data_IF_430146041581
#
_entry.id   IF_430146041581
#
_cell.length_a   1.000
_cell.length_b   1.000
_cell.length_c   1.000
_cell.angle_alpha   90.00
_cell.angle_beta   90.00
_cell.angle_gamma   90.00
#
_symmetry.space_group_name_H-M   'P 1'
#
loop_
_entity.id
_entity.type
_entity.pdbx_description
1 polymer ?
#
# COMPACT_ATOMS: atom_id res chain seq x y z
N UNK A 1 -17.09 -16.10 -16.54
CA UNK A 1 -17.49 -16.45 -15.38
C UNK A 1 -16.51 -17.40 -14.75
N UNK A 2 -15.58 -18.16 -15.14
CA UNK A 2 -14.37 -18.95 -14.02
C UNK A 2 -13.80 -16.85 -13.57
N UNK A 3 -13.39 -16.43 -14.53
CA UNK A 3 -12.37 -14.92 -14.02
C UNK A 3 -13.09 -14.06 -12.94
N UNK A 4 -15.05 -14.23 -12.73
CA UNK A 4 -15.42 -13.61 -11.88
C UNK A 4 -15.63 -14.31 -10.61
N UNK A 5 -15.88 -15.92 -11.03
CA UNK A 5 -15.39 -16.58 -9.45
C UNK A 5 -14.17 -16.69 -9.05
N UNK A 6 -13.44 -16.34 -9.52
CA UNK A 6 -11.78 -16.08 -8.76
C UNK A 6 -11.97 -14.56 -8.24
N UNK A 7 -12.30 -13.69 -8.58
CA UNK A 7 -12.28 -12.44 -8.25
C UNK A 7 -13.30 -12.77 -6.86
N UNK A 8 -14.42 -12.90 -6.67
CA UNK A 8 -15.44 -13.37 -5.78
C UNK A 8 -14.64 -14.31 -4.48
N UNK A 9 -14.08 -15.36 -5.23
CA UNK A 9 -13.53 -16.17 -4.08
C UNK A 9 -12.45 -15.04 -3.69
N UNK A 10 -11.12 -14.50 -4.15
CA UNK A 10 -10.54 -13.68 -3.47
C UNK A 10 -10.89 -12.83 -2.99
N UNK A 11 -11.92 -11.95 -3.20
CA UNK A 11 -12.91 -11.21 -2.26
C UNK A 11 -13.15 -11.43 -1.14
N UNK A 12 -13.75 -12.91 -0.93
CA UNK A 12 -14.16 -13.30 0.28
C UNK A 12 -13.08 -13.39 1.17
N UNK A 13 -12.11 -14.28 0.69
CA UNK A 13 -11.03 -14.67 1.70
C UNK A 13 -10.21 -13.60 2.22
N UNK A 14 -9.78 -12.16 1.06
CA UNK A 14 -9.45 -11.12 1.79
C UNK A 14 -10.48 -10.40 2.58
N UNK A 15 -11.08 -10.41 2.66
CA UNK A 15 -12.66 -9.40 3.49
C UNK A 15 -12.31 -9.42 4.90
N UNK A 16 -11.77 -11.18 5.17
CA UNK A 16 -12.18 -11.49 6.31
C UNK A 16 -10.61 -10.51 7.37
N UNK A 17 -9.78 -10.85 6.55
CA UNK A 17 -8.29 -9.57 7.28
C UNK A 17 -8.54 -8.24 7.01
N UNK A 18 -9.30 -7.92 5.53
CA UNK A 18 -9.41 -6.46 5.85
C UNK A 18 -10.10 -6.04 7.22
N UNK A 19 -11.55 -6.87 7.66
CA UNK A 19 -12.09 -6.56 9.08
C UNK A 19 -11.42 -6.07 10.67
N UNK A 20 -10.57 -6.63 10.30
CA UNK A 20 -9.59 -6.98 11.70
C UNK A 20 -8.68 -5.28 11.83
N UNK A 21 -7.81 -5.48 10.84
CA UNK A 21 -7.02 -4.41 11.04
C UNK A 21 -7.50 -2.87 10.32
N UNK A 22 -8.78 -3.16 9.18
CA UNK A 22 -8.51 -1.57 8.57
C UNK A 22 -9.20 -0.44 9.74
N UNK A 23 -9.25 -0.57 10.89
CA UNK A 23 -9.59 0.77 11.70
C UNK A 23 -8.32 0.94 12.25
N UNK A 24 -7.19 0.33 12.14
CA UNK A 24 -5.40 0.77 13.11
C UNK A 24 -4.77 1.24 11.86
N UNK A 25 -5.15 0.53 10.41
CA UNK A 25 -4.39 1.29 8.91
C UNK A 25 -5.06 2.20 8.47
N UNK A 26 -6.19 2.61 8.49
CA UNK A 26 -6.79 3.71 8.27
C UNK A 26 -6.51 4.92 8.95
N UNK A 27 -6.94 4.68 10.66
CA UNK A 27 -6.24 5.98 11.45
C UNK A 27 -4.40 6.11 10.77
N UNK A 28 -3.48 4.87 11.19
CA UNK A 28 -2.42 5.66 10.90
C UNK A 28 -2.36 6.57 9.43
N UNK A 29 -3.07 6.07 8.66
CA UNK A 29 -3.40 7.02 7.40
C UNK A 29 -3.28 8.14 7.74
N UNK A 30 -4.59 8.42 8.94
CA UNK A 30 -4.93 9.63 9.29
C UNK A 30 -3.84 10.08 9.53
N UNK A 31 -3.01 9.73 10.62
CA UNK A 31 -2.05 10.00 11.39
C UNK A 31 -0.67 10.65 10.18
N UNK A 32 -0.97 9.51 9.28
CA UNK A 32 0.44 10.39 8.20
C UNK A 32 0.13 11.58 7.82
N UNK A 33 -1.26 11.78 7.54
CA UNK A 33 -1.81 12.85 6.69
C UNK A 33 -1.72 14.04 7.70
N UNK A 34 -1.07 14.19 8.81
CA UNK A 34 -1.59 14.97 10.02
C UNK A 34 -3.18 15.30 10.56
N UNK A 35 -3.95 14.17 9.74
CA UNK A 35 -5.78 14.32 9.63
C UNK A 35 -5.67 13.96 11.05
N UNK A 36 -5.00 13.32 12.56
CA UNK A 36 -5.67 12.47 13.65
C UNK A 36 -5.44 13.40 14.38
N UNK A 37 -4.07 14.33 14.20
CA UNK A 37 -3.45 15.53 15.02
C UNK A 37 -4.90 16.40 15.12
N UNK A 38 -5.07 16.88 13.88
CA UNK A 38 -6.53 17.90 13.97
C UNK A 38 -7.41 17.72 14.55
N UNK A 39 -7.73 16.20 13.99
CA UNK A 39 -9.19 15.57 14.59
C UNK A 39 -8.91 15.58 16.86
N UNK A 40 -7.55 15.82 17.42
CA UNK A 40 -7.61 14.77 18.68
C UNK A 40 -7.45 16.52 18.79
N UNK A 41 -7.31 17.65 18.45
CA UNK A 41 -7.30 19.05 18.64
C UNK A 41 -8.46 19.60 18.76
N UNK A 42 -9.24 19.09 17.70
CA UNK A 42 -10.62 20.14 17.61
C UNK A 42 -11.66 18.74 18.71
N UNK A 43 -11.21 17.43 19.11
CA UNK A 43 -12.37 16.71 19.57
C UNK A 43 -12.22 16.30 20.92
N UNK A 44 -10.62 16.18 21.41
CA UNK A 44 -10.21 16.14 22.71
C UNK A 44 -10.88 16.90 23.57
N UNK A 45 -11.74 18.57 23.46
CA UNK A 45 -12.11 19.32 24.45
C UNK A 45 -13.59 18.83 24.84
N UNK A 46 -14.47 18.11 23.76
CA UNK A 46 -15.24 17.71 23.81
C UNK A 46 -15.83 15.90 23.90
N UNK A 47 -15.01 15.36 23.80
CA UNK A 47 -14.58 13.22 24.10
C UNK A 47 -13.34 13.43 24.67
N UNK A 48 -13.40 12.19 25.38
CA UNK A 48 -12.46 11.76 26.56
C UNK A 48 -11.80 9.91 25.48
N UNK A 49 -11.07 10.47 24.31
CA UNK A 49 -10.83 9.61 23.38
C UNK A 49 -9.07 9.61 24.14
N UNK A 50 -8.74 8.06 24.60
CA UNK A 50 -6.91 7.71 25.66
C UNK A 50 -6.43 8.42 24.40
N UNK A 51 -6.13 8.42 23.28
CA UNK A 51 -5.48 9.01 22.87
C UNK A 51 -5.32 10.22 23.04
N UNK A 52 -6.21 11.28 23.53
CA UNK A 52 -6.00 12.70 24.05
C UNK A 52 -4.73 12.81 24.79
N UNK A 53 -4.80 12.05 25.76
CA UNK A 53 -3.01 11.95 26.21
C UNK A 53 -1.94 12.26 25.59
N UNK A 54 -1.84 11.57 24.49
CA UNK A 54 -0.90 11.88 23.38
C UNK A 54 -1.32 12.69 22.34
N UNK A 55 -2.24 13.46 22.58
CA UNK A 55 -2.18 14.30 21.03
C UNK A 55 -1.06 15.30 20.48
N UNK A 56 -0.24 15.47 21.12
CA UNK A 56 0.98 16.47 20.99
C UNK A 56 2.18 15.94 20.65
N UNK A 57 2.11 14.05 20.79
CA UNK A 57 2.90 13.45 20.36
C UNK A 57 2.25 12.20 19.28
N UNK A 58 1.21 12.39 18.56
CA UNK A 58 0.88 11.60 17.72
C UNK A 58 2.25 11.33 16.49
N UNK A 59 2.70 10.29 16.01
CA UNK A 59 3.52 10.31 14.83
C UNK A 59 3.11 11.14 13.58
N UNK A 60 3.52 11.71 12.59
CA UNK A 60 3.25 11.96 11.39
C UNK A 60 3.51 11.00 10.29
N UNK A 61 4.09 9.65 10.98
CA UNK A 61 4.35 8.49 10.43
C UNK A 61 3.48 7.34 10.27
N UNK A 62 3.25 7.05 9.49
CA UNK A 62 2.09 5.47 9.47
C UNK A 62 2.88 5.08 10.30
N UNK A 63 4.49 4.32 9.85
CA UNK A 63 5.13 3.18 10.27
C UNK A 63 5.15 3.38 11.77
N UNK A 64 5.14 4.62 12.35
CA UNK A 64 5.96 4.94 13.34
C UNK A 64 4.22 5.16 14.55
N UNK A 65 3.52 5.40 13.93
CA UNK A 65 1.88 5.52 14.70
C UNK A 65 1.50 3.68 14.58
N UNK A 66 1.81 3.05 13.70
CA UNK A 66 1.22 1.70 13.85
C UNK A 66 2.31 0.34 14.28
N UNK A 67 3.44 0.50 13.61
CA UNK A 67 4.44 -0.33 14.29
C UNK A 67 5.13 -0.24 15.31
N UNK A 68 6.12 1.20 15.84
CA UNK A 68 6.64 1.09 16.99
C UNK A 68 6.00 0.86 18.41
N UNK A 69 6.81 0.09 19.00
CA UNK A 69 5.97 -0.26 20.28
C UNK A 69 6.24 1.17 21.32
N UNK A 70 6.80 2.00 20.70
CA UNK A 70 6.52 3.64 21.80
C UNK A 70 5.81 4.57 21.11
N UNK A 71 4.70 4.17 20.26
CA UNK A 71 3.70 4.78 19.85
C UNK A 71 2.33 4.89 21.12
N UNK A 72 1.61 5.87 20.77
CA UNK A 72 0.52 6.21 21.58
C UNK A 72 -0.43 4.36 21.17
N UNK A 73 -0.52 3.99 20.44
CA UNK A 73 -0.81 2.96 20.25
C UNK A 73 -0.83 1.74 20.89
N UNK A 74 0.38 1.53 21.26
CA UNK A 74 0.95 0.28 22.15
C UNK A 74 0.67 0.60 23.57
N UNK A 75 1.10 1.90 23.67
CA UNK A 75 0.89 2.61 25.18
C UNK A 75 -0.46 2.88 25.86
N UNK A 76 -1.26 2.84 24.95
CA UNK A 76 -2.62 2.17 25.10
C UNK A 76 -3.27 0.97 24.86
N UNK A 77 -2.38 -0.56 25.24
CA UNK A 77 -3.31 -1.45 24.64
C UNK A 77 -3.00 -2.01 23.31
N UNK A 78 -2.41 -1.17 22.64
CA UNK A 78 -1.81 -1.86 21.41
C UNK A 78 -3.79 -2.16 20.64
N UNK A 79 -3.23 -2.79 19.70
CA UNK A 79 -4.24 -2.58 18.24
C UNK A 79 -5.71 -2.79 18.95
N UNK A 80 -6.05 -4.45 19.84
CA UNK A 80 -7.46 -4.90 19.47
C UNK A 80 -7.89 -4.09 20.92
N UNK A 81 -6.92 -3.43 21.71
CA UNK A 81 -8.00 -2.53 22.92
C UNK A 81 -8.43 -0.58 22.40
N UNK A 82 -7.55 -0.52 21.49
CA UNK A 82 -7.63 1.04 20.94
C UNK A 82 -8.97 1.07 19.91
N UNK A 83 -9.01 -0.49 19.02
CA UNK A 83 -9.72 -0.88 18.09
C UNK A 83 -11.47 -0.07 17.87
N UNK A 84 -11.92 0.37 19.20
CA UNK A 84 -13.81 0.50 19.07
C UNK A 84 -13.23 2.59 19.04
N UNK A 85 -12.35 2.82 19.55
CA UNK A 85 -11.78 4.42 19.71
C UNK A 85 -11.49 4.51 17.91
N UNK A 86 -10.37 3.72 17.59
CA UNK A 86 -10.17 3.76 16.14
C UNK A 86 -11.18 4.12 15.14
N UNK A 87 -12.21 2.96 15.24
CA UNK A 87 -12.99 2.85 14.68
C UNK A 87 -14.20 4.22 14.72
N UNK A 88 -14.28 4.85 16.08
CA UNK A 88 -15.02 6.26 15.71
C UNK A 88 -14.55 7.80 15.66
N UNK A 89 -12.70 7.27 15.61
CA UNK A 89 -11.67 8.14 14.94
C UNK A 89 -12.30 8.52 13.21
N UNK A 90 -12.24 6.90 12.72
CA UNK A 90 -12.12 6.37 11.32
C UNK A 90 -13.89 7.10 11.04
N UNK A 91 -14.70 7.08 11.60
CA UNK A 91 -16.62 7.29 11.33
C UNK A 91 -16.32 8.64 11.13
N UNK A 92 -15.65 9.69 12.29
CA UNK A 92 -15.49 11.09 12.26
C UNK A 92 -14.76 11.54 10.83
N UNK A 93 -13.84 11.26 10.69
CA UNK A 93 -13.17 11.56 9.73
C UNK A 93 -13.65 11.29 7.98
N UNK A 94 -14.76 10.45 7.73
CA UNK A 94 -15.49 10.36 7.08
C UNK A 94 -16.74 10.96 6.78
N UNK A 95 -17.50 11.37 8.01
CA UNK A 95 -18.82 11.90 8.15
C UNK A 95 -18.61 13.28 8.14
N UNK A 96 -17.39 14.01 8.64
CA UNK A 96 -17.57 15.28 9.03
C UNK A 96 -17.05 16.12 7.77
N UNK A 97 -18.16 17.49 7.07
CA UNK A 97 -17.45 17.87 6.31
C UNK A 97 -15.89 18.51 5.99
N UNK A 98 -15.70 19.01 7.43
CA UNK A 98 -14.10 19.46 7.80
C UNK A 98 -12.92 18.17 7.36
N UNK A 99 -13.32 17.42 8.10
CA UNK A 99 -11.78 15.91 7.67
C UNK A 99 -12.41 15.21 6.37
N UNK A 100 -13.48 15.22 5.94
CA UNK A 100 -13.65 15.29 4.42
C UNK A 100 -12.99 15.71 3.35
N UNK A 101 -12.83 17.05 3.49
CA UNK A 101 -12.23 17.69 2.96
C UNK A 101 -10.88 17.67 2.96
N UNK A 102 -10.11 17.87 3.97
CA UNK A 102 -8.90 17.65 4.43
C UNK A 102 -8.25 16.34 3.86
N UNK A 103 -9.18 14.73 3.93
CA UNK A 103 -8.66 13.56 3.15
C UNK A 103 -8.71 13.77 1.46
N UNK A 104 -9.85 14.37 1.36
CA UNK A 104 -9.93 14.64 -0.23
C UNK A 104 -8.06 15.39 -0.71
N UNK A 105 -8.01 16.42 -0.33
CA UNK A 105 -6.75 17.11 -0.27
C UNK A 105 -5.46 16.13 -0.16
N UNK A 106 -5.20 15.51 0.72
CA UNK A 106 -4.17 14.53 1.44
C UNK A 106 -3.73 13.46 0.33
N UNK A 107 -5.14 13.07 0.10
CA UNK A 107 -5.56 11.33 -0.57
C UNK A 107 -4.50 11.97 -2.17
N UNK A 108 -5.18 13.11 -2.64
CA UNK A 108 -5.05 13.63 -3.87
C UNK A 108 -3.20 13.69 -4.20
N UNK A 109 -2.98 14.63 -3.13
CA UNK A 109 -1.07 14.53 -2.98
C UNK A 109 -0.53 13.39 -2.99
N UNK A 110 -0.86 12.46 -2.21
CA UNK A 110 -0.62 10.85 -2.00
C UNK A 110 -0.80 10.00 -2.91
N UNK A 111 -1.49 10.00 -3.93
CA UNK A 111 -2.12 9.80 -4.82
C UNK A 111 -0.94 9.85 -6.01
N UNK A 112 -0.83 11.23 -6.04
CA UNK A 112 0.67 11.38 -6.95
C UNK A 112 1.97 10.92 -6.64
N UNK A 113 2.56 11.04 -5.24
CA UNK A 113 3.32 10.27 -4.47
C UNK A 113 3.55 8.98 -4.95
N UNK A 114 2.29 8.50 -4.83
CA UNK A 114 2.52 6.69 -5.56
C UNK A 114 2.76 6.54 -6.33
N UNK A 115 2.89 7.31 -7.59
CA UNK A 115 3.05 6.78 -8.75
C UNK A 115 4.83 6.57 -9.06
N UNK A 116 5.79 7.51 -8.03
CA UNK A 116 6.70 7.40 -8.10
C UNK A 116 7.49 6.50 -6.94
N UNK A 117 6.38 6.12 -6.64
CA UNK A 117 7.47 4.76 -5.29
C UNK A 117 7.03 3.35 -5.71
N UNK A 118 8.09 3.24 -6.56
CA UNK A 118 8.19 1.39 -7.09
C UNK A 118 9.96 1.13 -6.45
N UNK A 119 10.60 1.06 -5.33
CA UNK A 119 11.24 0.55 -5.23
C UNK A 119 10.83 -1.02 -4.78
N UNK A 120 12.10 -1.75 -5.00
CA UNK A 120 11.92 -2.82 -4.41
C UNK A 120 12.70 -3.57 -2.39
N UNK A 121 12.16 -3.75 -2.18
CA UNK A 121 13.19 -4.12 -0.67
C UNK A 121 12.31 -3.40 0.28
N UNK A 122 11.50 -2.46 0.05
CA UNK A 122 10.63 -2.10 0.74
C UNK A 122 9.60 -2.60 2.15
N UNK A 123 10.09 -2.63 2.80
CA UNK A 123 9.29 -3.73 4.49
C UNK A 123 10.45 -4.37 4.69
N UNK A 124 11.43 -4.86 3.92
CA UNK A 124 12.31 -6.08 4.14
C UNK A 124 13.88 -5.60 4.70
N UNK A 125 13.73 -4.61 5.58
CA UNK A 125 14.32 -4.07 6.48
C UNK A 125 14.56 -4.97 7.52
N UNK A 126 15.67 -4.61 8.58
CA UNK A 126 16.09 -4.98 10.48
C UNK A 126 14.77 -4.63 10.95
N UNK A 127 14.06 -5.82 11.49
CA UNK A 127 13.16 -5.78 12.27
C UNK A 127 13.67 -5.13 14.04
N UNK A 128 13.26 -4.00 14.35
CA UNK A 128 13.77 -3.64 15.89
C UNK A 128 13.26 -4.93 16.67
N UNK A 129 13.78 -4.85 17.86
CA UNK A 129 14.05 -6.14 18.59
C UNK A 129 12.72 -6.11 19.65
N UNK A 130 11.94 -4.67 19.80
CA UNK A 130 11.16 -4.77 20.32
C UNK A 130 9.72 -4.66 19.43
N UNK A 131 9.59 -4.45 18.30
CA UNK A 131 8.50 -5.27 17.47
C UNK A 131 7.81 -6.50 17.97
N UNK A 132 6.82 -6.17 18.00
CA UNK A 132 5.28 -7.26 17.95
C UNK A 132 5.95 -8.71 17.28
N UNK A 133 6.66 -8.20 16.19
CA UNK A 133 7.22 -9.33 14.85
C UNK A 133 7.91 -10.45 15.60
N UNK A 134 9.12 -9.54 16.11
CA UNK A 134 10.67 -10.04 17.17
C UNK A 134 9.61 -10.70 18.13
N UNK A 135 9.23 -9.94 18.80
CA UNK A 135 8.73 -10.66 20.37
C UNK A 135 8.27 -11.99 19.94
N UNK A 136 7.21 -11.91 18.90
CA UNK A 136 6.50 -13.44 18.37
C UNK A 136 7.46 -14.66 17.85
N UNK A 137 8.28 -14.32 17.15
CA UNK A 137 9.19 -15.05 16.62
C UNK A 137 10.16 -15.33 18.46
N UNK A 138 10.78 -14.88 19.11
CA UNK A 138 10.83 -15.01 20.23
C UNK A 138 10.41 -16.19 21.24
N UNK A 139 9.05 -15.60 21.13
CA UNK A 139 8.10 -16.52 22.09
C UNK A 139 7.64 -18.03 21.65
N UNK A 140 7.50 -18.18 20.32
CA UNK A 140 7.42 -19.07 19.64
C UNK A 140 7.98 -19.99 18.80
N UNK A 141 9.54 -19.41 18.22
CA UNK A 141 10.27 -19.96 17.11
C UNK A 141 11.04 -20.09 18.67
N UNK A 142 11.97 -21.34 18.25
CA UNK A 142 13.39 -21.79 19.59
C UNK A 142 13.91 -21.64 18.78
N UNK A 143 14.15 -20.11 18.43
CA UNK A 143 15.50 -19.48 17.67
C UNK A 143 16.24 -18.48 18.68
N UNK A 144 17.55 -18.86 18.79
CA UNK A 144 18.48 -18.18 19.46
C UNK A 144 18.45 -16.58 18.66
N UNK A 145 18.45 -15.84 19.56
CA UNK A 145 18.15 -14.12 19.10
C UNK A 145 19.50 -13.92 17.96
N UNK A 146 20.89 -14.60 18.71
CA UNK A 146 21.93 -14.61 17.68
C UNK A 146 21.75 -15.07 16.42
N UNK A 147 20.74 -15.88 16.05
CA UNK A 147 20.19 -16.62 14.51
C UNK A 147 19.90 -15.44 13.89
N UNK A 148 18.61 -14.67 14.74
CA UNK A 148 17.82 -13.66 14.45
C UNK A 148 18.29 -12.72 13.71
N UNK A 149 19.32 -11.72 14.87
CA UNK A 149 20.19 -10.89 14.34
C UNK A 149 20.95 -11.03 12.86
N UNK A 150 21.73 -12.38 13.29
CA UNK A 150 22.22 -12.76 12.13
C UNK A 150 21.91 -12.95 10.37
N UNK A 151 20.64 -13.24 10.51
CA UNK A 151 19.86 -12.81 9.33
C UNK A 151 20.26 -11.90 8.24
N UNK A 152 20.17 -12.75 6.89
CA UNK A 152 20.62 -11.77 5.96
C UNK A 152 19.89 -10.75 6.33
N UNK A 153 18.57 -10.66 6.57
CA UNK A 153 17.95 -9.56 6.89
C UNK A 153 18.57 -8.35 7.51
N UNK A 154 18.32 -8.86 8.39
CA UNK A 154 19.03 -7.96 9.84
C UNK A 154 20.66 -7.65 9.56
N UNK A 155 21.20 -8.03 8.83
CA UNK A 155 22.44 -7.75 8.38
C UNK A 155 22.11 -6.85 7.08
N UNK A 156 21.02 -6.70 6.71
CA UNK A 156 21.17 -6.03 5.37
C UNK A 156 21.79 -6.12 4.36
N UNK A 157 22.22 -7.56 4.61
CA UNK A 157 22.68 -8.08 3.48
C UNK A 157 21.96 -8.82 2.12
N UNK A 158 21.10 -7.83 1.86
CA UNK A 158 20.37 -8.17 0.60
C UNK A 158 21.20 -7.79 -0.83
N UNK A 159 21.15 -8.97 -1.61
CA UNK A 159 21.14 -8.33 -3.33
C UNK A 159 20.94 -7.02 -3.73
N UNK A 160 22.08 -6.61 -4.84
CA UNK A 160 21.85 -5.36 -4.92
C UNK A 160 20.21 -5.17 -5.20
N UNK A 161 19.70 -4.15 -3.96
CA UNK A 161 17.98 -4.08 -3.92
C UNK A 161 17.79 -2.66 -5.06
N UNK A 162 18.85 -1.71 -5.05
CA UNK A 162 18.68 -0.14 -5.96
C UNK A 162 18.63 -0.38 -7.05
N UNK A 163 19.92 -1.27 -7.71
CA UNK A 163 19.89 -1.97 -8.80
C UNK A 163 18.46 -2.58 -9.29
N UNK A 164 18.60 -3.35 -8.49
CA UNK A 164 17.15 -3.83 -9.00
C UNK A 164 15.70 -3.07 -9.53
N UNK A 165 15.80 -2.11 -8.46
CA UNK A 165 14.73 -0.79 -8.73
C UNK A 165 14.71 -0.25 -10.49
N UNK A 166 15.93 0.37 -10.23
CA UNK A 166 16.59 0.89 -11.40
C UNK A 166 15.93 -0.21 -12.87
N UNK A 167 16.51 -1.48 -12.97
CA UNK A 167 16.17 -2.13 -13.60
C UNK A 167 14.56 -2.30 -14.10
N UNK A 168 13.64 -2.74 -12.55
CA UNK A 168 12.18 -2.25 -13.11
C UNK A 168 11.85 -1.41 -13.52
N UNK A 169 11.94 -0.21 -13.44
CA UNK A 169 11.78 1.16 -13.55
C UNK A 169 11.98 1.27 -15.37
N UNK A 170 13.44 0.65 -15.73
CA UNK A 170 13.43 0.63 -16.95
C UNK A 170 12.70 -0.42 -17.92
N UNK A 171 12.62 -0.99 -17.40
CA UNK A 171 11.21 -2.27 -17.79
C UNK A 171 10.02 -1.71 -18.18
N UNK A 172 9.49 -1.21 -16.91
CA UNK A 172 8.35 -0.49 -16.92
C UNK A 172 8.03 0.54 -17.91
N UNK A 173 8.92 1.59 -17.84
CA UNK A 173 9.41 2.42 -19.18
C UNK A 173 9.79 1.95 -20.44
N UNK A 174 9.56 0.87 -21.05
CA UNK A 174 10.37 -0.04 -22.01
C UNK A 174 8.46 -0.45 -22.17
N UNK A 175 7.98 -1.54 -21.84
CA UNK A 175 6.61 -1.83 -21.68
C UNK A 175 5.81 -0.71 -22.07
N UNK A 176 5.74 0.31 -21.37
CA UNK A 176 4.62 1.41 -21.99
C UNK A 176 5.32 1.89 -23.23
N UNK A 177 6.20 2.28 -23.49
CA UNK A 177 6.56 2.49 -25.50
C UNK A 177 6.28 1.72 -25.93
N UNK A 178 6.53 0.02 -26.06
CA UNK A 178 5.54 -0.57 -26.63
C UNK A 178 4.33 -0.58 -26.59
N UNK A 179 3.74 -0.48 -25.68
CA UNK A 179 1.98 -1.01 -25.30
C UNK A 179 1.59 0.71 -26.47
N UNK A 180 2.31 1.68 -26.12
CA UNK A 180 1.75 3.48 -27.21
C UNK A 180 2.34 3.10 -28.69
N UNK A 181 3.41 2.21 -29.16
CA UNK A 181 4.11 2.33 -30.46
C UNK A 181 2.88 1.33 -30.85
N UNK A 182 2.75 -0.05 -30.68
CA UNK A 182 1.85 -0.80 -31.09
C UNK A 182 0.40 -0.49 -31.23
N UNK A 183 -0.51 0.81 -30.55
CA UNK A 183 -1.49 1.28 -30.31
C UNK A 183 -1.33 2.71 -31.53
N UNK A 184 -0.09 3.14 -31.65
CA UNK A 184 -0.03 4.17 -32.74
C UNK A 184 -0.01 3.34 -34.17
N UNK A 185 0.23 1.92 -33.89
CA UNK A 185 0.55 1.52 -35.45
C UNK A 185 -0.94 0.40 -35.57
N UNK A 186 -1.95 0.68 -34.40
CA UNK A 186 -3.55 0.05 -35.02
C UNK A 186 -3.20 -1.01 -35.06
N UNK A 187 -1.94 -2.05 -34.34
CA UNK A 187 -1.63 -3.58 -34.43
C UNK A 187 -2.22 -4.04 -33.25
N UNK A 188 -3.19 -4.08 -33.15
CA UNK A 188 -3.98 -5.14 -32.20
C UNK A 188 -5.36 -5.27 -32.24
N UNK A 189 -6.14 -6.52 -31.82
CA UNK A 189 -6.96 -6.81 -31.60
C UNK A 189 -8.33 -5.73 -30.83
N UNK A 190 -9.66 -5.63 -31.39
CA UNK A 190 -10.61 -4.66 -30.70
C UNK A 190 -10.57 -5.17 -29.06
N UNK A 191 -11.04 -6.65 -29.08
CA UNK A 191 -10.53 -6.72 -27.89
C UNK A 191 -9.21 -5.96 -26.54
N UNK A 192 -8.28 -5.98 -27.13
CA UNK A 192 -6.82 -5.12 -26.60
C UNK A 192 -7.28 -3.81 -26.19
N UNK A 193 -7.74 -3.23 -26.75
CA UNK A 193 -7.70 -1.65 -25.99
C UNK A 193 -9.10 -1.49 -24.79
N UNK A 194 -9.92 -2.60 -24.75
CA UNK A 194 -10.66 -2.67 -23.73
C UNK A 194 -9.67 -3.48 -22.33
N UNK A 195 -9.05 -4.10 -22.76
CA UNK A 195 -8.06 -5.07 -21.64
C UNK A 195 -7.38 -3.61 -21.06
N UNK A 196 -6.69 -2.79 -21.78
CA UNK A 196 -5.67 -1.83 -21.37
C UNK A 196 -6.51 -1.19 -20.51
N UNK A 197 -7.33 -0.43 -20.94
CA UNK A 197 -8.42 0.86 -20.30
C UNK A 197 -8.17 0.10 -19.18
N UNK A 198 -9.07 -1.05 -18.97
CA UNK A 198 -9.41 -2.16 -17.76
C UNK A 198 -8.02 -1.97 -17.01
N UNK A 199 -7.02 -2.35 -17.42
CA UNK A 199 -6.29 -2.59 -16.26
C UNK A 199 -5.55 -1.61 -16.03
N UNK A 200 -5.61 -0.28 -17.09
CA UNK A 200 -5.14 1.13 -15.95
C UNK A 200 -6.18 1.72 -15.04
N UNK A 201 -7.34 1.34 -15.29
CA UNK A 201 -8.71 1.77 -14.17
C UNK A 201 -8.25 1.04 -13.10
N UNK A 202 -7.95 -0.31 -13.30
CA UNK A 202 -7.32 -1.01 -11.52
C UNK A 202 -6.22 -0.35 -11.37
N UNK A 203 -5.31 0.07 -12.01
CA UNK A 203 -4.36 0.25 -11.54
C UNK A 203 -4.64 1.59 -10.81
N UNK A 204 -5.06 2.76 -11.44
CA UNK A 204 -5.47 3.76 -10.47
C UNK A 204 -6.31 3.73 -9.64
N UNK A 205 -7.25 2.84 -9.40
CA UNK A 205 -7.97 2.69 -8.35
C UNK A 205 -7.70 1.97 -7.14
N UNK A 206 -6.31 1.04 -7.55
CA UNK A 206 -5.30 0.49 -6.55
C UNK A 206 -4.48 2.00 -5.53
N UNK A 207 -3.81 2.74 -6.64
CA UNK A 207 -3.51 3.62 -5.78
C UNK A 207 -4.08 4.62 -4.78
N UNK A 208 -5.79 4.86 -5.73
CA UNK A 208 -6.25 6.05 -4.99
C UNK A 208 -6.55 5.13 -3.79
N UNK A 209 -6.74 3.77 -3.40
CA UNK A 209 -7.53 3.22 -2.31
C UNK A 209 -6.31 3.13 -1.33
N UNK A 210 -4.78 2.86 -1.63
CA UNK A 210 -3.69 2.74 -0.77
C UNK A 210 -3.36 4.41 -0.45
N UNK A 211 -3.60 5.25 -1.62
CA UNK A 211 -3.59 6.58 -0.84
C UNK A 211 -4.21 7.48 -0.08
N UNK A 212 -5.85 6.61 0.16
CA UNK A 212 -7.12 6.47 0.63
C UNK A 212 -6.66 6.22 2.23
N UNK A 213 -6.46 5.13 2.17
CA UNK A 213 -6.94 4.10 3.51
C UNK A 213 -5.24 3.38 3.79
N UNK A 214 -4.37 3.52 3.55
CA UNK A 214 -2.88 2.79 4.29
C UNK A 214 -1.63 3.57 4.10
N UNK A 215 -0.45 3.05 3.67
CA UNK A 215 1.11 3.95 4.04
C UNK A 215 1.10 3.81 2.82
N UNK A 216 1.34 5.27 2.14
CA UNK A 216 2.00 5.34 0.84
C UNK A 216 3.75 4.94 0.90
N UNK A 217 4.26 3.82 0.45
CA UNK A 217 5.02 2.95 -0.03
C UNK A 217 5.33 2.37 -0.71
N UNK A 218 6.73 2.01 -1.28
CA UNK A 218 7.10 1.83 -2.81
C UNK A 218 6.81 -0.04 -2.70
N UNK A 219 6.12 -0.69 -1.76
CA UNK A 219 6.22 -1.98 -2.11
C UNK A 219 4.72 -1.91 -2.84
N UNK A 220 3.94 -0.90 -2.99
CA UNK A 220 2.62 -0.32 -3.62
C UNK A 220 2.66 -0.93 -5.10
N UNK A 221 3.82 0.02 -5.26
CA UNK A 221 3.97 0.09 -7.02
C UNK A 221 4.17 -0.89 -7.79
N UNK A 222 5.55 -1.30 -7.12
CA UNK A 222 5.88 -2.16 -7.76
C UNK A 222 5.15 -3.78 -7.61
N UNK A 223 4.15 -3.98 -6.60
CA UNK A 223 3.03 -4.85 -7.05
C UNK A 223 2.56 -5.27 -8.47
N UNK A 224 2.01 -4.13 -9.31
CA UNK A 224 1.56 -3.88 -10.36
C UNK A 224 2.62 -3.67 -11.76
N UNK A 225 3.60 -3.48 -11.48
CA UNK A 225 4.44 -4.26 -12.73
C UNK A 225 4.62 -4.91 -13.58
N UNK A 226 4.49 -6.41 -13.28
CA UNK A 226 3.70 -7.62 -13.96
C UNK A 226 3.16 -7.12 -14.99
N UNK A 227 1.90 -6.30 -14.42
CA UNK A 227 0.76 -6.67 -15.51
C UNK A 227 0.92 -5.68 -16.42
N UNK A 228 1.88 -4.56 -16.31
CA UNK A 228 2.52 -3.75 -17.65
C UNK A 228 3.31 -4.44 -18.53
N UNK A 229 3.95 -4.98 -17.84
CA UNK A 229 4.87 -6.06 -18.70
C UNK A 229 4.30 -6.65 -19.40
N UNK A 230 3.16 -7.21 -18.91
CA UNK A 230 2.24 -8.19 -19.71
C UNK A 230 1.37 -8.11 -20.76
N UNK A 231 0.78 -7.00 -20.41
CA UNK A 231 0.56 -6.12 -21.50
C UNK A 231 1.11 -5.58 -22.56
N UNK A 232 2.43 -4.83 -22.55
CA UNK A 232 3.35 -4.65 -23.46
C UNK A 232 3.68 -6.44 -24.25
N UNK A 233 3.82 -7.40 -23.53
CA UNK A 233 4.50 -8.74 -24.49
C UNK A 233 2.49 -9.13 -25.20
N UNK A 234 1.74 -9.11 -24.34
CA UNK A 234 0.51 -9.39 -25.78
C UNK A 234 0.15 -8.55 -26.43
N UNK A 235 0.69 -7.01 -26.65
CA UNK A 235 0.17 -5.98 -27.53
C UNK A 235 1.38 -6.58 -28.97
N UNK A 236 2.64 -7.22 -28.46
CA UNK A 236 3.82 -7.38 -29.10
C UNK A 236 3.18 -8.55 -30.47
N UNK A 237 2.87 -9.74 -29.53
CA UNK A 237 2.36 -10.87 -29.90
C UNK A 237 1.67 -10.44 -31.16
N UNK A 238 0.26 -9.72 -30.33
CA UNK A 238 -0.82 -9.50 -31.57
C UNK A 238 -0.43 -8.81 -32.76
N UNK A 239 0.78 -7.94 -33.00
CA UNK A 239 0.93 -6.85 -33.77
C UNK A 239 1.72 -7.87 -34.68
N UNK A 240 2.58 -8.72 -34.44
CA UNK A 240 3.23 -9.76 -35.66
C UNK A 240 2.46 -10.46 -36.12
N UNK A 241 1.38 -10.72 -35.39
CA UNK A 241 0.12 -11.65 -35.74
C UNK A 241 -0.38 -10.84 -37.12
N UNK A 242 -0.61 -9.67 -36.85
CA UNK A 242 -1.68 -8.65 -37.65
C UNK A 242 0.05 -8.42 -39.03
N UNK A 243 0.71 -8.41 -38.77
CA UNK A 243 1.70 -8.15 -39.82
C UNK A 243 1.70 -9.40 -40.54
N UNK A 244 1.79 -10.46 -40.50
CA UNK A 244 2.23 -11.28 -41.00
C UNK A 244 0.61 -11.98 -42.09
N UNK A 245 -0.52 -11.30 -41.67
CA UNK A 245 -1.53 -11.80 -42.56
C UNK A 245 -2.09 -10.41 -43.24
N UNK A 246 -1.55 -9.37 -43.34
CA UNK A 246 -1.42 -8.02 -44.51
C UNK A 246 -0.02 -8.35 -45.19
N UNK A 247 0.60 -9.24 -45.15
CA UNK A 247 1.76 -9.77 -46.14
C UNK A 247 1.39 -11.01 -46.94
#
# INVERSE_FOLDING_TARGET
MILFILLLACYVIMASAISKSKDVFYTGSLAQKGILQEMLNDKCPSRDFRLCQYKDSIPLSFEDFVWKTSSPLYKLGGWKELRPELKTISRISITEKKYIKMQFNATLANFYKQFYLTGIGDGNGAFDSTTPLIQRIRKYAVLDDAIVLNTRQSAKQFLNLESSSVFYFLTTLLSLLIILIQMLRRKFNKLFVPIVLLSVFFILINFLLIAFSSEIANRHGVKLYWLVTLLAYLSFVQGEKKHYNET
#
